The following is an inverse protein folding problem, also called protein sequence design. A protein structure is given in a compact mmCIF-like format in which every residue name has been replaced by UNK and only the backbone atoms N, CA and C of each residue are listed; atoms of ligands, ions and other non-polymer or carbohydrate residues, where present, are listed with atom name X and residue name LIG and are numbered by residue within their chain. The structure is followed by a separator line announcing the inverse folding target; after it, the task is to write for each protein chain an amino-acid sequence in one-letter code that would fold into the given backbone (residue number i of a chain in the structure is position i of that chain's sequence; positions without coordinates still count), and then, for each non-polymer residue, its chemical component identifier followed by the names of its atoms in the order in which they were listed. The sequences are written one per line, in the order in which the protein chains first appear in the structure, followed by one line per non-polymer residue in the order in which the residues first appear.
data_IF_311908794534
#
_entry.id   IF_311908794534
#
_cell.length_a   1.000
_cell.length_b   1.000
_cell.length_c   1.000
_cell.angle_alpha   90.00
_cell.angle_beta   90.00
_cell.angle_gamma   90.00
#
_symmetry.space_group_name_H-M   'P 1'
#
loop_
_entity.id
_entity.type
_entity.pdbx_description
1 polymer ?
#
# COMPACT_ATOMS: atom_id res chain seq x y z
N UNK A 1 8.52 12.14 6.96
CA UNK A 1 9.32 11.49 6.44
C UNK A 1 9.28 11.50 5.17
N UNK A 2 10.16 11.34 3.82
CA UNK A 2 9.76 11.32 3.01
C UNK A 2 9.70 9.38 2.54
N UNK A 3 9.06 8.97 1.16
CA UNK A 3 8.83 7.42 1.02
C UNK A 3 9.55 7.24 -0.06
N UNK A 4 10.79 6.34 0.19
CA UNK A 4 11.53 5.86 -0.52
C UNK A 4 11.65 4.49 -1.26
N UNK A 5 10.85 3.70 -0.22
CA UNK A 5 11.01 2.18 -0.10
C UNK A 5 9.61 1.86 -0.73
N UNK A 6 9.56 0.34 -1.07
CA UNK A 6 8.42 -0.31 -1.19
C UNK A 6 7.44 -0.69 0.17
N UNK A 7 8.36 -0.78 0.93
CA UNK A 7 7.95 -0.98 2.49
C UNK A 7 7.65 0.37 3.11
N UNK A 8 8.24 1.69 3.12
CA UNK A 8 8.01 2.79 3.62
C UNK A 8 6.90 3.10 3.06
N UNK A 9 6.41 2.84 1.49
CA UNK A 9 4.94 3.20 1.02
C UNK A 9 3.82 2.42 1.79
N UNK A 10 4.14 0.89 1.54
CA UNK A 10 3.25 0.18 2.91
C UNK A 10 3.06 0.83 4.20
N UNK A 11 4.31 0.83 5.01
CA UNK A 11 4.07 1.57 6.19
C UNK A 11 3.15 2.63 5.80
N UNK A 12 3.18 3.58 5.21
CA UNK A 12 2.90 5.21 5.13
C UNK A 12 0.98 5.00 4.58
N UNK A 13 0.77 3.54 4.51
CA UNK A 13 -0.53 3.48 4.13
C UNK A 13 -1.47 2.79 5.52
N UNK A 14 -0.48 2.19 6.58
CA UNK A 14 -1.14 1.53 7.64
C UNK A 14 -1.82 2.62 8.25
N UNK A 15 -2.92 2.69 9.13
CA UNK A 15 -3.29 3.24 10.37
C UNK A 15 -4.12 5.12 9.65
N UNK A 16 -4.40 4.79 8.41
CA UNK A 16 -4.49 6.26 7.54
C UNK A 16 -6.32 5.97 7.70
N UNK A 17 -6.98 5.34 8.63
CA UNK A 17 -8.33 5.39 8.42
C UNK A 17 -8.68 6.18 7.04
N UNK A 18 -8.59 5.05 6.15
CA UNK A 18 -9.20 5.07 4.49
C UNK A 18 -10.23 4.56 4.44
N UNK A 19 -11.33 5.49 3.84
CA UNK A 19 -12.57 4.87 3.38
C UNK A 19 -12.88 3.77 2.09
N UNK A 20 -12.41 3.05 2.65
CA UNK A 20 -11.92 2.00 1.61
C UNK A 20 -13.05 0.59 1.36
N UNK A 21 -14.30 0.29 0.84
CA UNK A 21 -15.03 -0.63 0.61
C UNK A 21 -14.59 -1.13 0.12
N UNK A 22 -14.99 -3.18 0.19
CA UNK A 22 -14.60 -4.05 -1.10
C UNK A 22 -16.35 -4.74 -0.65
N UNK A 23 -16.81 -4.92 -2.06
CA UNK A 23 -17.74 -5.92 -2.42
C UNK A 23 -19.25 -5.24 -1.23
N UNK A 24 -18.67 -4.13 -1.07
CA UNK A 24 -19.92 -3.24 -0.31
C UNK A 24 -19.63 -3.25 1.22
N UNK A 25 -18.86 -3.86 1.78
CA UNK A 25 -18.25 -3.99 3.49
C UNK A 25 -16.86 -2.81 3.47
N UNK A 26 -16.70 -2.07 4.61
CA UNK A 26 -15.67 -0.86 4.90
C UNK A 26 -14.65 -1.84 5.68
N UNK A 27 -13.44 -1.51 5.13
CA UNK A 27 -12.56 -2.73 4.90
C UNK A 27 -11.49 -1.48 6.33
N UNK A 28 -11.43 -1.88 7.25
CA UNK A 28 -10.64 -1.31 8.58
C UNK A 28 -9.40 -0.74 7.84
N UNK A 29 -8.34 -1.88 7.55
CA UNK A 29 -6.97 -2.44 7.83
C UNK A 29 -6.60 -2.83 5.80
N UNK A 30 -6.91 -1.52 4.70
CA UNK A 30 -6.76 -2.39 3.51
C UNK A 30 -5.53 -2.75 2.66
N UNK A 31 -4.63 -2.41 3.49
CA UNK A 31 -2.91 -2.75 3.67
C UNK A 31 -3.15 -4.38 3.57
N UNK A 32 -3.67 -5.05 4.86
CA UNK A 32 -3.77 -6.55 4.64
C UNK A 32 -4.84 -7.42 4.11
N UNK A 33 -6.11 -6.47 3.31
CA UNK A 33 -6.72 -7.03 2.72
C UNK A 33 -6.56 -8.19 1.35
N UNK A 34 -6.91 -9.57 1.13
CA UNK A 34 -6.33 -9.81 0.25
C UNK A 34 -6.76 -9.64 -1.05
N UNK A 35 -7.50 -8.93 -1.26
CA UNK A 35 -8.33 -8.48 -2.78
C UNK A 35 -7.53 -7.06 -3.47
N UNK A 36 -6.95 -6.57 -2.35
CA UNK A 36 -6.70 -4.96 -2.71
C UNK A 36 -4.86 -5.15 -2.29
N UNK A 37 -4.25 -6.18 -1.60
CA UNK A 37 -3.00 -6.27 -1.07
C UNK A 37 -1.94 -6.54 -2.75
N UNK A 38 -2.40 -7.06 -3.38
CA UNK A 38 -1.99 -7.14 -4.66
C UNK A 38 -1.59 -5.82 -4.92
N UNK A 39 -2.33 -4.83 -5.70
CA UNK A 39 -2.42 -3.66 -6.12
C UNK A 39 -1.14 -2.59 -5.40
N UNK A 40 -1.13 -2.80 -3.82
CA UNK A 40 -0.40 -2.14 -2.46
C UNK A 40 1.10 -2.84 -2.92
N UNK A 41 0.93 -4.51 -3.46
CA UNK A 41 2.15 -4.53 -3.79
C UNK A 41 3.08 -4.00 -5.03
N UNK A 42 2.53 -4.10 -5.68
CA UNK A 42 2.45 -3.66 -7.31
C UNK A 42 2.87 -2.19 -7.02
N UNK A 43 2.46 -1.38 -6.65
CA UNK A 43 3.03 0.12 -6.45
C UNK A 43 4.14 -0.21 -5.99
N UNK A 44 4.12 -0.57 -4.70
CA UNK A 44 5.52 -0.48 -4.24
C UNK A 44 6.46 -1.21 -4.54
N UNK A 45 6.89 -1.94 -5.47
CA UNK A 45 7.43 -2.13 -6.53
C UNK A 45 8.14 -1.20 -7.21
N UNK A 46 7.41 -0.50 -7.65
CA UNK A 46 7.48 0.91 -8.36
C UNK A 46 8.83 1.88 -6.97
N UNK A 47 8.08 1.61 -5.92
CA UNK A 47 9.66 2.50 -5.03
C UNK A 47 10.55 1.65 -5.13
N UNK A 48 10.43 0.26 -4.74
CA UNK A 48 11.90 -0.21 -4.93
C UNK A 48 12.50 -0.28 -5.97
N UNK A 49 11.84 -0.28 -7.43
CA UNK A 49 12.32 0.12 -8.74
C UNK A 49 12.92 1.39 -8.58
N UNK A 50 12.49 2.38 -8.38
CA UNK A 50 13.14 3.96 -8.28
C UNK A 50 14.32 3.90 -7.24
N UNK A 51 14.41 2.81 -6.16
CA UNK A 51 15.82 3.05 -5.25
C UNK A 51 17.17 1.99 -6.40
N UNK A 52 16.79 0.56 -6.59
CA UNK A 52 17.61 -0.06 -7.68
C UNK A 52 17.93 0.77 -8.37
N UNK A 53 17.01 1.06 -9.55
CA UNK A 53 17.25 1.71 -11.13
C UNK A 53 16.76 3.25 -11.18
N UNK A 54 17.78 3.91 -10.96
CA UNK A 54 17.34 5.27 -10.48
C UNK A 54 17.54 6.48 -11.85
#
# INVERSE_FOLDING_TARGET
MPILTGEDYIRSLRGRGLDVYVLGEKVEEPVDHPLIRPSIQAMAATYDLAVTEP
#
